data_IF_972940485985
#
_entry.id   IF_972940485985
#
_cell.length_a   1.000
_cell.length_b   1.000
_cell.length_c   1.000
_cell.angle_alpha   90.00
_cell.angle_beta   90.00
_cell.angle_gamma   90.00
#
_symmetry.space_group_name_H-M   'P 1'
#
loop_
_entity.id
_entity.type
_entity.pdbx_description
1 polymer ?
#
# COMPACT_ATOMS: atom_id res chain seq x y z
N UNK A 1 4.02 11.15 -6.21
CA UNK A 1 4.22 10.84 -4.76
C UNK A 1 3.29 11.85 -3.75
N UNK A 2 2.86 11.92 -2.77
CA UNK A 2 2.81 12.03 -1.97
C UNK A 2 2.83 12.15 -0.70
N UNK A 3 3.76 12.72 0.37
CA UNK A 3 4.95 12.41 1.43
C UNK A 3 3.80 12.60 3.35
N UNK A 4 3.62 11.61 3.92
CA UNK A 4 2.82 12.08 4.99
C UNK A 4 3.90 11.99 6.58
N UNK A 5 3.79 12.73 7.46
CA UNK A 5 3.93 12.50 9.10
C UNK A 5 3.00 11.22 9.55
N UNK A 6 3.27 9.99 10.01
CA UNK A 6 2.32 9.25 10.74
C UNK A 6 2.96 9.22 12.34
N UNK A 7 2.18 9.15 13.09
CA UNK A 7 2.29 9.05 14.53
C UNK A 7 2.43 7.14 14.63
N UNK A 8 4.05 7.61 15.15
CA UNK A 8 4.95 6.21 15.29
C UNK A 8 4.25 4.84 15.43
N UNK A 9 4.14 4.59 14.41
CA UNK A 9 3.82 2.64 14.01
C UNK A 9 5.53 2.11 14.79
N UNK A 10 5.31 2.40 15.53
CA UNK A 10 6.48 1.56 16.47
C UNK A 10 7.05 0.10 15.26
N UNK A 11 8.25 0.68 14.57
CA UNK A 11 8.73 -0.73 14.25
C UNK A 11 9.02 -1.06 12.63
N UNK A 12 7.90 0.01 12.14
CA UNK A 12 8.12 -0.11 10.41
C UNK A 12 8.74 1.23 9.87
N UNK A 13 9.86 1.29 9.31
CA UNK A 13 11.25 2.60 8.37
C UNK A 13 10.18 2.66 7.86
N UNK A 14 9.13 2.37 6.98
CA UNK A 14 8.94 2.15 5.67
C UNK A 14 7.91 3.95 5.26
N UNK A 15 7.95 4.99 4.71
CA UNK A 15 7.54 5.86 4.62
C UNK A 15 5.94 6.10 4.37
N UNK A 16 4.85 6.38 4.99
CA UNK A 16 3.33 6.25 4.69
C UNK A 16 2.80 7.06 3.61
N UNK A 17 2.42 6.23 2.51
CA UNK A 17 1.96 7.19 0.72
C UNK A 17 0.96 6.66 0.92
N UNK A 18 0.04 7.44 -0.25
CA UNK A 18 -0.96 6.51 -1.00
C UNK A 18 -1.00 6.32 -2.29
N UNK A 19 -1.15 5.68 -2.81
CA UNK A 19 -1.46 5.16 -4.50
C UNK A 19 -2.41 5.72 -5.16
N UNK A 20 -2.30 6.59 -6.15
CA UNK A 20 -3.24 6.78 -6.83
C UNK A 20 -2.90 6.49 -8.49
N UNK A 21 -3.76 5.95 -9.01
CA UNK A 21 -3.80 6.17 -10.74
C UNK A 21 -3.87 6.91 -11.45
N UNK A 22 -2.76 7.87 -11.99
CA UNK A 22 -2.46 8.57 -13.04
C UNK A 22 -3.61 9.17 -13.85
N UNK A 23 -4.02 10.03 -13.73
CA UNK A 23 -5.40 10.73 -14.41
C UNK A 23 -6.40 10.44 -14.38
N UNK A 24 -6.87 10.07 -13.22
CA UNK A 24 -7.62 9.33 -12.08
C UNK A 24 -7.80 10.26 -10.44
N UNK A 25 -9.15 10.10 -10.27
CA UNK A 25 -9.55 10.05 -8.36
C UNK A 25 -9.53 8.76 -7.78
N UNK A 26 -8.94 7.65 -8.51
CA UNK A 26 -9.02 6.39 -8.18
C UNK A 26 -7.89 6.06 -7.42
N UNK A 27 -7.94 5.29 -5.96
CA UNK A 27 -7.00 5.23 -5.08
C UNK A 27 -7.06 3.87 -4.63
N UNK A 28 -5.73 3.29 -4.25
CA UNK A 28 -5.40 1.91 -3.56
C UNK A 28 -6.25 1.33 -2.35
N UNK A 29 -7.05 0.76 -2.35
CA UNK A 29 -7.55 0.96 -0.78
C UNK A 29 -7.32 -0.36 -0.07
N UNK A 30 -7.00 -0.98 0.73
CA UNK A 30 -6.83 -2.45 1.80
C UNK A 30 -8.44 -2.40 2.16
N UNK A 31 -9.54 -3.52 1.85
CA UNK A 31 -10.51 -3.68 2.24
C UNK A 31 -10.94 -5.48 3.14
N UNK A 32 -11.42 -5.55 3.65
CA UNK A 32 -11.67 -6.85 4.17
C UNK A 32 -11.04 -7.44 5.53
N UNK A 33 -11.03 -8.45 5.87
CA UNK A 33 -10.53 -9.03 7.54
C UNK A 33 -8.99 -8.78 7.42
N UNK A 34 -8.52 -9.25 8.72
CA UNK A 34 -7.15 -9.31 8.93
C UNK A 34 -6.64 -10.93 8.38
N UNK A 35 -7.68 -11.43 8.22
CA UNK A 35 -7.19 -13.01 7.69
C UNK A 35 -7.41 -13.54 6.08
N UNK A 36 -8.16 -11.97 5.78
CA UNK A 36 -8.17 -12.38 4.26
C UNK A 36 -8.74 -10.95 4.03
N UNK A 37 -7.26 -10.02 3.58
CA UNK A 37 -7.36 -8.74 2.92
C UNK A 37 -7.46 -8.67 1.71
N UNK A 38 -8.29 -7.83 0.98
CA UNK A 38 -7.93 -7.24 -0.54
C UNK A 38 -7.79 -5.98 -1.25
N UNK A 39 -6.97 -6.01 -2.08
CA UNK A 39 -6.63 -4.82 -2.92
C UNK A 39 -7.91 -4.36 -3.88
N UNK A 40 -8.52 -3.55 -3.44
CA UNK A 40 -9.39 -2.40 -4.53
C UNK A 40 -9.29 -0.54 -4.59
N UNK A 41 -9.57 -0.36 -5.80
CA UNK A 41 -9.80 0.87 -6.12
C UNK A 41 -10.84 1.30 -5.10
N UNK A 42 -11.08 2.40 -4.79
CA UNK A 42 -11.67 3.53 -4.82
C UNK A 42 -12.09 5.47 -4.98
N UNK A 43 -13.02 5.35 -5.55
CA UNK A 43 -13.06 7.25 -6.33
C UNK A 43 -12.78 7.89 -4.40
N UNK A 44 -11.90 8.63 -4.54
CA UNK A 44 -12.04 9.94 -3.66
C UNK A 44 -11.67 11.34 -4.09
N UNK A 45 -12.96 11.61 -4.06
CA UNK A 45 -13.47 12.89 -4.17
C UNK A 45 -13.32 13.87 -3.46
N UNK A 46 -13.10 13.78 -2.34
CA UNK A 46 -12.08 15.08 -1.55
C UNK A 46 -10.78 14.51 -0.98
N UNK A 47 -9.94 15.24 -1.39
CA UNK A 47 -8.69 15.14 -1.06
C UNK A 47 -7.86 14.94 0.03
N UNK A 48 -8.65 15.91 1.01
CA UNK A 48 -8.29 16.60 2.16
C UNK A 48 -8.38 15.13 3.03
N UNK A 49 -9.80 14.57 3.16
CA UNK A 49 -9.57 13.13 3.36
C UNK A 49 -8.51 12.23 3.56
N UNK A 50 -7.49 12.92 2.56
CA UNK A 50 -6.22 11.75 2.69
C UNK A 50 -4.86 12.54 3.21
N UNK A 51 -5.04 14.13 3.26
CA UNK A 51 -4.14 14.60 4.55
C UNK A 51 -3.75 14.50 5.85
N UNK A 52 -5.24 14.71 6.26
CA UNK A 52 -4.86 13.66 7.85
C UNK A 52 -5.30 12.52 7.83
N UNK A 53 -4.46 11.47 7.53
CA UNK A 53 -4.71 10.35 8.19
C UNK A 53 -3.72 9.86 9.79
N UNK A 54 -4.47 9.71 10.47
CA UNK A 54 -4.74 9.19 11.45
C UNK A 54 -4.45 7.61 11.79
N UNK A 55 -3.96 7.28 12.92
CA UNK A 55 -3.43 5.66 12.82
C UNK A 55 -4.88 4.83 12.74
N UNK A 56 -6.15 5.59 13.76
CA UNK A 56 -7.25 5.29 14.07
C UNK A 56 -8.20 5.89 12.81
N UNK A 57 -8.02 6.89 12.49
CA UNK A 57 -9.12 7.24 11.65
C UNK A 57 -9.61 6.47 9.99
N UNK A 58 -10.93 6.74 9.85
CA UNK A 58 -11.21 5.25 8.84
C UNK A 58 -10.14 5.37 7.65
N UNK A 59 -9.41 6.25 7.33
CA UNK A 59 -8.60 6.56 6.02
C UNK A 59 -7.04 5.50 5.77
N UNK A 60 -7.19 4.95 7.41
CA UNK A 60 -5.68 4.11 7.58
C UNK A 60 -5.45 3.13 5.96
N UNK A 61 -7.30 2.65 5.47
CA UNK A 61 -7.41 1.46 4.19
C UNK A 61 -6.61 2.01 3.11
N UNK A 62 -6.25 3.34 2.97
CA UNK A 62 -5.69 3.98 1.77
C UNK A 62 -4.19 4.25 2.01
N UNK A 63 -3.56 3.59 2.97
CA UNK A 63 -1.84 4.17 3.53
C UNK A 63 -1.23 2.53 3.07
N UNK A 64 -0.06 2.73 2.93
CA UNK A 64 0.91 2.04 2.30
C UNK A 64 2.02 2.70 3.17
N UNK A 65 3.24 1.83 3.81
CA UNK A 65 4.09 1.72 3.97
C UNK A 65 5.20 1.44 3.06
N UNK A 66 5.73 2.68 2.34
CA UNK A 66 6.78 2.39 0.88
C UNK A 66 8.12 2.59 1.95
N UNK A 67 9.12 1.33 1.44
CA UNK A 67 10.55 1.00 1.48
C UNK A 67 11.08 0.75 0.33
N UNK A 68 12.13 1.39 -0.31
CA UNK A 68 13.25 1.15 -0.84
C UNK A 68 14.12 0.15 -0.66
N UNK A 69 14.20 -0.96 -1.94
CA UNK A 69 15.28 -1.57 -1.30
C UNK A 69 16.10 -1.77 -2.13
N UNK A 70 17.59 -1.72 -2.22
CA UNK A 70 18.14 -1.44 -3.50
C UNK A 70 17.94 0.17 -4.25
N UNK A 71 18.51 -0.37 -5.64
CA UNK A 71 18.51 0.96 -6.41
C UNK A 71 17.31 1.04 -7.21
N UNK A 72 16.17 0.64 -7.34
CA UNK A 72 15.14 0.62 -8.32
C UNK A 72 13.97 -0.12 -7.39
N UNK A 73 13.97 -0.95 -6.17
CA UNK A 73 12.75 -1.49 -6.03
C UNK A 73 12.18 -0.94 -4.88
N UNK A 74 10.95 -0.69 -5.22
CA UNK A 74 10.33 -0.27 -4.04
C UNK A 74 9.01 -1.04 -3.14
N UNK A 75 9.00 -1.68 -2.13
CA UNK A 75 7.81 -1.97 -1.71
C UNK A 75 6.85 -1.82 -0.84
N UNK A 76 5.78 -1.84 -0.85
CA UNK A 76 4.19 -1.15 -0.33
C UNK A 76 3.28 -2.16 0.70
N UNK A 77 3.94 -2.26 2.06
CA UNK A 77 3.22 -2.79 2.80
C UNK A 77 2.16 -1.82 3.32
N UNK A 78 0.97 -2.63 3.40
CA UNK A 78 -0.50 -2.22 4.32
C UNK A 78 -0.22 -1.73 5.63
N UNK A 79 -0.71 -0.39 6.03
CA UNK A 79 -0.36 0.18 7.12
C UNK A 79 -1.78 -0.84 7.93
N UNK A 80 -2.91 -0.61 7.56
CA UNK A 80 -4.14 -1.66 8.07
C UNK A 80 -4.02 -3.33 8.01
N UNK A 81 -3.19 -3.53 7.50
CA UNK A 81 -2.94 -4.88 7.57
C UNK A 81 -1.22 -5.00 7.79
N UNK A 82 -0.61 -5.09 8.67
CA UNK A 82 0.63 -5.96 8.56
C UNK A 82 1.05 -6.52 8.13
N UNK A 83 1.95 -7.10 7.44
CA UNK A 83 2.75 -8.12 6.85
C UNK A 83 2.05 -8.20 5.34
N UNK A 84 0.95 -7.60 5.00
CA UNK A 84 0.21 -7.82 4.18
C UNK A 84 1.17 -6.50 3.08
N UNK A 85 1.75 -7.38 1.84
CA UNK A 85 2.39 -6.26 0.54
C UNK A 85 1.52 -6.64 -0.48
N UNK A 86 1.66 -5.42 -1.71
CA UNK A 86 1.02 -5.12 -2.65
C UNK A 86 2.18 -5.79 -3.88
N UNK A 87 1.26 -7.09 -4.50
CA UNK A 87 2.13 -8.00 -5.21
C UNK A 87 1.14 -7.94 -7.10
N UNK A 88 2.06 -8.32 -7.33
CA UNK A 88 1.68 -8.42 -9.21
C UNK A 88 2.10 -9.80 -9.38
N UNK A 89 1.16 -10.62 -10.32
CA UNK A 89 1.25 -12.23 -10.23
C UNK A 89 2.69 -12.29 -11.27
N UNK A 90 2.78 -13.47 -11.78
CA UNK A 90 3.82 -13.60 -12.85
C UNK A 90 3.36 -13.83 -14.22
N UNK A 91 2.22 -13.96 -14.54
CA UNK A 91 1.24 -14.20 -15.93
C UNK A 91 0.67 -12.77 -15.80
N UNK A 92 0.78 -12.49 -16.94
CA UNK A 92 0.40 -11.00 -17.41
C UNK A 92 -0.89 -11.22 -17.51
N UNK A 93 -1.43 -9.51 -17.27
CA UNK A 93 -2.86 -8.93 -17.39
C UNK A 93 -3.57 -9.89 -16.08
N UNK A 94 -2.98 -10.38 -15.27
CA UNK A 94 -3.87 -10.60 -13.58
C UNK A 94 -4.01 -9.40 -13.29
N UNK A 95 -4.83 -8.94 -12.28
CA UNK A 95 -5.00 -8.35 -11.43
C UNK A 95 -3.51 -8.03 -10.46
N UNK A 96 -3.49 -6.37 -9.77
CA UNK A 96 -3.01 -6.22 -8.71
C UNK A 96 -3.17 -7.19 -7.42
N UNK A 97 -2.51 -7.62 -6.71
CA UNK A 97 -3.22 -8.01 -5.56
C UNK A 97 -2.54 -7.52 -4.23
N UNK A 98 -3.12 -8.38 -3.05
CA UNK A 98 -2.34 -8.06 -1.61
C UNK A 98 -1.85 -9.52 -1.42
N UNK A 99 -0.38 -9.85 -0.71
CA UNK A 99 0.07 -10.95 -0.16
C UNK A 99 0.89 -10.82 0.75
N UNK A 100 0.48 -12.14 1.77
CA UNK A 100 1.01 -11.49 3.23
C UNK A 100 2.45 -12.88 3.47
N UNK A 101 3.45 -11.99 4.09
CA UNK A 101 4.79 -12.20 3.87
C UNK A 101 5.04 -13.23 4.73
N UNK A 102 5.19 -14.53 4.93
CA UNK A 102 5.32 -15.35 5.47
C UNK A 102 6.99 -15.51 6.05
N UNK A 103 7.57 -15.62 6.82
CA UNK A 103 8.81 -15.95 6.96
C UNK A 103 9.80 -17.34 6.23
N UNK A 104 10.17 -16.91 5.24
CA UNK A 104 11.10 -17.59 3.99
C UNK A 104 10.97 -17.38 2.73
N UNK A 105 9.92 -16.34 2.30
CA UNK A 105 9.80 -15.87 1.24
C UNK A 105 10.09 -14.50 1.09
N UNK A 106 10.61 -13.94 1.09
CA UNK A 106 11.04 -12.46 0.44
C UNK A 106 10.73 -12.83 -0.87
N UNK A 107 9.38 -12.83 -2.00
CA UNK A 107 9.07 -11.96 -2.92
C UNK A 107 9.20 -10.21 -3.53
N UNK A 108 10.70 -10.67 -3.83
CA UNK A 108 11.57 -8.62 -3.98
C UNK A 108 10.73 -9.01 -5.59
N UNK A 109 9.51 -8.32 -5.57
CA UNK A 109 9.50 -7.53 -6.99
C UNK A 109 9.60 -6.10 -7.52
N UNK A 110 10.50 -6.32 -8.39
CA UNK A 110 10.67 -5.22 -9.45
C UNK A 110 9.21 -4.65 -9.56
N UNK A 111 8.84 -3.34 -9.57
CA UNK A 111 7.29 -2.62 -9.84
C UNK A 111 8.04 -1.75 -10.59
N UNK A 112 8.08 -2.16 -11.87
CA UNK A 112 9.01 -1.59 -13.25
C UNK A 112 7.51 -0.19 -13.38
N UNK A 113 8.01 0.85 -13.01
CA UNK A 113 6.52 1.81 -13.60
C UNK A 113 7.46 2.26 -14.90
N UNK A 114 6.98 2.30 -16.19
CA UNK A 114 6.96 2.72 -17.37
C UNK A 114 6.56 4.06 -17.03
#
# INVERSE_FOLDING_TARGET
>A
LSTYQAPMLTGNSGLPTTLRVSGSDLYLCCSGSLSKPSLSLKVVKNKAVLSTIEAECDNVHFLFFKKNTGFSMSSFESVKFPTWFISTALADRKAVGIFQKYWNFSIQWRVTWL
#
